data_IF_631253275840
#
_entry.id   IF_631253275840
#
_cell.length_a   1.000
_cell.length_b   1.000
_cell.length_c   1.000
_cell.angle_alpha   90.00
_cell.angle_beta   90.00
_cell.angle_gamma   90.00
#
_symmetry.space_group_name_H-M   'P 1'
#
loop_
_entity.id
_entity.type
_entity.pdbx_description
1 polymer ?
#
# COMPACT_ATOMS: atom_id res chain seq x y z
N UNK A 1 -37.41 -1.63 41.16
CA UNK A 1 -37.34 -0.63 40.22
C UNK A 1 -36.36 -0.92 39.12
N UNK A 2 -36.38 -2.02 38.09
CA UNK A 2 -36.01 -2.80 37.05
C UNK A 2 -35.05 -0.87 36.42
N UNK A 3 -33.81 -1.03 36.46
CA UNK A 3 -33.23 0.06 35.67
C UNK A 3 -32.53 -1.01 33.90
N UNK A 4 -32.78 -0.81 33.40
CA UNK A 4 -32.48 -1.11 31.84
C UNK A 4 -31.44 -0.61 31.32
N UNK A 5 -30.51 -1.05 31.24
CA UNK A 5 -29.30 -0.33 29.98
C UNK A 5 -29.88 0.01 28.81
N UNK A 6 -29.35 1.35 28.04
CA UNK A 6 -29.75 1.39 26.79
C UNK A 6 -28.75 0.04 25.82
N UNK A 7 -29.15 -0.27 24.82
CA UNK A 7 -28.46 -0.87 23.81
C UNK A 7 -27.88 0.64 23.14
N UNK A 8 -26.53 1.24 23.34
CA UNK A 8 -25.65 1.61 21.91
C UNK A 8 -25.37 0.33 20.96
N UNK A 9 -26.67 0.19 20.02
CA UNK A 9 -26.34 -0.18 18.57
C UNK A 9 -25.20 0.81 17.80
N UNK A 10 -24.47 0.38 17.55
CA UNK A 10 -23.32 0.81 16.03
C UNK A 10 -24.15 1.14 15.03
N UNK A 11 -24.95 2.18 14.86
CA UNK A 11 -25.67 2.08 13.43
C UNK A 11 -24.59 2.76 12.35
N UNK A 12 -23.91 1.40 11.72
CA UNK A 12 -23.27 0.99 10.79
C UNK A 12 -24.37 1.61 9.32
N UNK A 13 -24.12 2.85 8.96
CA UNK A 13 -24.63 3.57 7.82
C UNK A 13 -24.33 2.79 6.83
N UNK A 14 -25.02 2.39 5.59
CA UNK A 14 -25.38 1.42 4.68
C UNK A 14 -25.36 2.45 3.49
N UNK A 15 -23.66 2.73 3.05
CA UNK A 15 -23.94 3.43 1.69
C UNK A 15 -24.30 2.65 0.65
N UNK A 16 -25.62 2.97 -0.08
CA UNK A 16 -26.27 2.08 -1.18
C UNK A 16 -25.22 2.50 -2.22
N UNK A 17 -24.14 1.15 -2.91
CA UNK A 17 -23.63 0.60 -3.75
C UNK A 17 -24.24 0.24 -4.98
N UNK A 18 -24.98 0.94 -5.42
CA UNK A 18 -25.88 0.39 -6.78
C UNK A 18 -24.72 -0.06 -7.65
N UNK A 19 -24.42 -1.48 -7.96
CA UNK A 19 -23.77 -1.47 -8.87
C UNK A 19 -24.06 -2.34 -9.60
N UNK A 20 -24.95 -1.22 -10.82
CA UNK A 20 -25.98 -1.68 -11.78
C UNK A 20 -24.76 -3.07 -12.75
N UNK A 21 -25.00 -4.24 -12.44
CA UNK A 21 -24.50 -5.34 -13.48
C UNK A 21 -24.99 -4.91 -14.89
N UNK A 22 -24.12 -4.18 -15.50
CA UNK A 22 -24.41 -4.03 -17.25
C UNK A 22 -23.13 -5.36 -17.59
N UNK A 23 -23.82 -6.58 -18.08
CA UNK A 23 -23.31 -7.51 -18.46
C UNK A 23 -23.17 -7.52 -19.75
N UNK A 24 -21.23 -7.53 -20.04
CA UNK A 24 -21.04 -7.08 -21.31
C UNK A 24 -19.32 -8.57 -21.08
N UNK A 25 -19.99 -9.60 -21.51
CA UNK A 25 -19.19 -10.94 -21.83
C UNK A 25 -17.86 -10.22 -23.02
N UNK A 26 -17.04 -10.04 -21.97
CA UNK A 26 -15.74 -9.62 -23.07
C UNK A 26 -14.53 -10.49 -23.03
N UNK A 27 -14.54 -11.85 -22.43
CA UNK A 27 -12.82 -12.39 -22.70
C UNK A 27 -13.56 -13.82 -22.50
N UNK A 28 -13.57 -13.84 -24.35
CA UNK A 28 -13.40 -15.11 -24.81
C UNK A 28 -11.83 -15.26 -24.72
N UNK A 29 -11.61 -16.89 -24.59
CA UNK A 29 -9.91 -17.12 -24.29
C UNK A 29 -9.84 -17.58 -25.75
N UNK A 30 -8.49 -16.29 -26.08
CA UNK A 30 -8.03 -16.77 -27.21
C UNK A 30 -7.23 -15.24 -27.68
N UNK A 31 -6.40 -14.62 -26.78
CA UNK A 31 -5.77 -13.41 -27.35
C UNK A 31 -4.50 -13.46 -26.59
N UNK A 32 -4.02 -14.33 -27.29
CA UNK A 32 -2.11 -14.55 -27.28
C UNK A 32 -1.88 -14.26 -28.60
N UNK A 33 -2.20 -13.07 -29.39
CA UNK A 33 -1.31 -12.66 -30.62
C UNK A 33 -1.31 -11.39 -30.87
N UNK A 34 0.27 -10.40 -29.81
CA UNK A 34 -0.01 -9.32 -30.73
C UNK A 34 -0.53 -8.11 -30.77
N UNK A 35 -1.64 -7.76 -29.93
CA UNK A 35 -1.99 -6.64 -29.85
C UNK A 35 -2.10 -5.82 -28.40
N UNK A 36 -0.87 -5.44 -28.28
CA UNK A 36 -0.55 -4.59 -26.75
C UNK A 36 -0.59 -3.12 -27.04
N UNK A 37 -1.36 -3.25 -27.64
CA UNK A 37 -1.78 -1.63 -27.78
C UNK A 37 -3.15 -0.83 -28.82
N UNK A 38 -4.60 -0.14 -28.05
CA UNK A 38 -5.48 0.26 -28.96
C UNK A 38 -5.63 1.41 -27.99
N UNK A 39 -4.99 2.44 -28.78
CA UNK A 39 -5.31 3.97 -28.61
C UNK A 39 -6.90 4.24 -28.69
N UNK A 40 -8.16 4.20 -27.65
CA UNK A 40 -9.12 5.05 -27.35
C UNK A 40 -8.99 5.89 -27.11
N UNK A 41 -8.85 7.68 -27.85
CA UNK A 41 -9.18 8.66 -27.42
C UNK A 41 -10.66 8.66 -27.61
N UNK A 42 -11.07 9.05 -26.18
CA UNK A 42 -12.45 9.53 -25.95
C UNK A 42 -12.71 11.07 -25.17
N UNK A 43 -12.65 11.88 -26.51
CA UNK A 43 -12.74 13.15 -26.32
C UNK A 43 -13.48 13.69 -25.47
N UNK A 44 -14.49 13.54 -24.79
CA UNK A 44 -15.91 14.01 -24.03
C UNK A 44 -15.66 13.75 -22.47
N UNK A 45 -15.11 14.77 -21.99
CA UNK A 45 -14.94 14.84 -20.47
C UNK A 45 -13.79 14.21 -19.78
N UNK A 46 -12.71 14.58 -20.31
CA UNK A 46 -11.66 13.78 -19.71
C UNK A 46 -10.80 15.29 -18.48
N UNK A 47 -10.47 14.89 -17.09
CA UNK A 47 -10.01 15.38 -16.35
C UNK A 47 -8.64 15.67 -16.95
N UNK A 48 -8.22 16.97 -17.24
CA UNK A 48 -7.10 17.58 -17.23
C UNK A 48 -5.89 17.36 -16.07
N UNK A 49 -6.45 17.19 -14.39
CA UNK A 49 -5.52 17.47 -13.58
C UNK A 49 -4.99 15.82 -13.61
N UNK A 50 -3.57 15.51 -14.02
CA UNK A 50 -3.28 14.07 -14.10
C UNK A 50 -3.15 13.54 -12.43
N UNK A 51 -3.37 14.95 -11.29
CA UNK A 51 -3.14 14.06 -9.81
C UNK A 51 -4.95 13.49 -9.45
N UNK A 52 -4.95 13.37 -10.19
CA UNK A 52 -6.56 12.51 -9.64
C UNK A 52 -6.45 11.03 -10.85
N UNK A 53 -5.20 10.36 -11.23
CA UNK A 53 -5.38 9.65 -11.83
C UNK A 53 -4.61 8.41 -11.25
N UNK A 54 -5.04 7.15 -11.42
CA UNK A 54 -4.66 6.18 -10.28
C UNK A 54 -3.76 5.44 -11.32
N UNK A 55 -2.90 4.89 -10.64
CA UNK A 55 -2.11 4.15 -11.52
C UNK A 55 -3.00 3.27 -13.15
N UNK A 56 -4.05 2.87 -12.68
CA UNK A 56 -4.68 1.86 -13.88
C UNK A 56 -5.34 2.79 -14.86
N UNK A 57 -5.62 4.03 -14.18
CA UNK A 57 -6.51 5.18 -14.63
C UNK A 57 -5.06 5.94 -16.19
N UNK A 58 -4.29 5.81 -15.56
CA UNK A 58 -2.74 5.57 -16.83
C UNK A 58 -2.44 5.04 -17.83
N UNK A 59 -2.60 3.42 -17.45
CA UNK A 59 -2.65 2.26 -18.29
C UNK A 59 -3.91 2.53 -19.16
N UNK A 60 -4.96 3.06 -18.96
CA UNK A 60 -6.11 2.82 -19.24
C UNK A 60 -5.96 3.99 -20.87
N UNK A 61 -5.69 5.74 -19.81
CA UNK A 61 -5.31 6.28 -20.91
C UNK A 61 -4.46 6.54 -22.05
N UNK A 62 -3.38 6.11 -21.87
CA UNK A 62 -2.39 5.59 -22.95
C UNK A 62 -2.59 4.49 -23.37
N UNK A 63 -3.88 3.71 -23.41
CA UNK A 63 -4.49 2.42 -24.71
C UNK A 63 -2.92 1.16 -24.17
N UNK A 64 -2.93 1.11 -22.69
CA UNK A 64 -2.24 -0.28 -22.76
C UNK A 64 -2.87 -1.22 -22.10
N UNK A 65 -2.66 -1.99 -22.19
CA UNK A 65 -3.42 -3.60 -21.92
C UNK A 65 -2.58 -4.36 -21.40
N UNK A 66 -1.67 -4.31 -20.78
CA UNK A 66 -0.66 -4.44 -19.91
C UNK A 66 0.30 -4.15 -19.52
N UNK A 67 0.53 -4.39 -17.82
CA UNK A 67 1.18 -3.41 -17.22
C UNK A 67 2.50 -3.90 -17.05
N UNK A 68 3.36 -4.82 -17.98
CA UNK A 68 4.96 -4.55 -18.52
C UNK A 68 5.07 -3.89 -19.09
N UNK A 69 6.04 -2.69 -18.69
CA UNK A 69 6.59 -1.44 -19.58
C UNK A 69 8.08 -1.84 -20.19
N UNK A 70 7.57 -2.06 -21.33
CA UNK A 70 9.07 -2.76 -22.60
C UNK A 70 9.17 -1.19 -23.26
N UNK A 71 10.58 -1.64 -23.84
CA UNK A 71 11.50 -0.61 -24.35
C UNK A 71 9.99 -0.21 -25.84
N UNK A 72 9.92 -0.77 -26.89
CA UNK A 72 8.99 -0.96 -28.01
C UNK A 72 7.67 -0.43 -27.55
N UNK A 73 6.72 -0.74 -26.22
CA UNK A 73 5.74 -0.32 -25.98
C UNK A 73 5.77 1.60 -25.71
N UNK A 74 6.90 1.74 -24.93
CA UNK A 74 7.27 3.34 -24.11
C UNK A 74 7.93 4.57 -25.65
N UNK A 75 8.20 3.62 -26.79
CA UNK A 75 8.35 4.21 -27.85
C UNK A 75 6.89 4.26 -29.12
N UNK A 76 6.05 3.29 -28.64
CA UNK A 76 5.22 3.40 -29.29
C UNK A 76 3.66 4.50 -28.27
N UNK A 77 3.49 4.05 -27.22
CA UNK A 77 3.21 5.27 -26.17
C UNK A 77 3.65 6.69 -26.80
N UNK A 78 4.70 7.19 -26.48
CA UNK A 78 5.74 8.49 -26.77
C UNK A 78 5.20 9.27 -28.51
N UNK A 79 4.91 8.16 -29.46
CA UNK A 79 4.68 8.55 -31.24
C UNK A 79 3.08 9.12 -30.40
N UNK A 80 1.98 8.06 -29.49
CA UNK A 80 0.57 8.34 -29.74
C UNK A 80 0.79 10.28 -28.83
N UNK A 81 1.31 10.40 -27.57
CA UNK A 81 1.39 11.53 -27.39
C UNK A 81 2.09 12.77 -27.65
N UNK A 82 2.68 12.50 -28.55
CA UNK A 82 3.28 13.40 -30.14
C UNK A 82 2.01 13.21 -30.82
N UNK A 83 0.94 12.89 -31.09
CA UNK A 83 0.11 13.02 -32.24
C UNK A 83 -0.65 14.02 -31.39
N UNK A 84 -1.03 13.80 -29.79
CA UNK A 84 -2.05 15.08 -29.71
C UNK A 84 -1.18 16.20 -29.18
N UNK A 85 -0.42 16.89 -29.97
CA UNK A 85 0.17 18.03 -29.80
C UNK A 85 -1.11 19.15 -30.79
N UNK A 86 -0.94 20.43 -30.79
CA UNK A 86 -1.78 21.09 -30.98
C UNK A 86 -1.62 21.36 -32.71
N UNK A 87 -0.33 21.55 -33.18
CA UNK A 87 0.06 21.65 -34.34
C UNK A 87 -0.69 20.25 -35.01
N UNK A 88 -0.90 19.03 -34.59
CA UNK A 88 -1.75 17.64 -34.94
C UNK A 88 -2.69 17.47 -35.28
N UNK A 89 -3.25 17.86 -33.75
CA UNK A 89 -4.47 17.27 -33.42
C UNK A 89 -5.82 18.34 -33.83
N UNK A 90 -5.01 20.11 -33.50
CA UNK A 90 -6.01 20.83 -33.57
C UNK A 90 -6.73 21.12 -32.50
N UNK A 91 -6.06 19.95 -31.51
CA UNK A 91 -6.69 20.54 -29.62
C UNK A 91 -6.18 21.53 -29.15
N UNK A 92 -6.72 22.28 -27.97
CA UNK A 92 -6.09 22.82 -26.99
C UNK A 92 -4.90 22.62 -26.10
N UNK A 93 -3.70 23.28 -26.08
CA UNK A 93 -2.19 22.82 -25.67
C UNK A 93 -2.10 22.29 -24.51
N UNK A 94 -3.54 22.58 -23.54
CA UNK A 94 -3.56 21.86 -22.40
C UNK A 94 -3.52 20.21 -21.91
N UNK A 95 -4.12 19.88 -23.16
CA UNK A 95 -4.10 18.40 -23.66
C UNK A 95 -3.03 17.77 -23.81
N UNK A 96 -2.12 18.65 -24.78
CA UNK A 96 -1.26 18.09 -25.11
C UNK A 96 0.27 18.13 -23.85
N UNK A 97 -0.21 19.11 -23.10
CA UNK A 97 0.34 19.01 -21.78
C UNK A 97 0.40 18.12 -20.77
N UNK A 98 -1.16 17.79 -20.70
CA UNK A 98 -1.86 16.70 -19.76
C UNK A 98 -1.06 15.34 -20.05
N UNK A 99 -1.37 14.73 -21.01
CA UNK A 99 -0.73 13.59 -22.07
C UNK A 99 0.93 13.50 -22.33
N UNK A 100 1.53 14.57 -22.07
CA UNK A 100 3.08 14.70 -21.63
C UNK A 100 2.93 14.63 -20.42
N UNK A 101 2.85 14.94 -19.38
CA UNK A 101 2.53 14.99 -17.78
C UNK A 101 2.23 12.99 -17.72
N UNK A 102 1.12 12.77 -17.81
CA UNK A 102 1.08 11.31 -18.30
C UNK A 102 2.11 10.22 -18.65
N UNK A 103 2.66 10.53 -19.54
CA UNK A 103 3.58 9.80 -20.05
C UNK A 103 4.91 10.11 -19.35
N UNK A 104 5.50 11.12 -18.53
CA UNK A 104 6.58 11.31 -18.16
C UNK A 104 6.44 10.08 -16.65
N UNK A 105 5.15 10.29 -16.48
CA UNK A 105 4.68 9.27 -14.98
C UNK A 105 4.63 7.96 -15.57
N UNK A 106 4.22 7.38 -16.47
CA UNK A 106 4.52 6.22 -16.91
C UNK A 106 5.96 6.00 -17.16
N UNK A 107 6.69 6.73 -17.73
CA UNK A 107 8.03 6.67 -17.91
C UNK A 107 9.08 6.55 -16.70
N UNK A 108 8.58 7.77 -15.81
CA UNK A 108 9.22 7.42 -14.07
C UNK A 108 8.77 5.97 -13.61
N UNK A 109 7.66 5.24 -14.12
CA UNK A 109 7.20 3.78 -13.74
C UNK A 109 8.06 2.77 -14.11
N UNK A 110 8.31 2.96 -16.01
CA UNK A 110 9.00 2.63 -16.18
C UNK A 110 10.66 2.35 -16.10
N UNK A 111 11.57 3.45 -15.73
CA UNK A 111 12.53 3.71 -15.27
C UNK A 111 12.84 3.03 -13.67
N UNK A 112 11.95 3.35 -12.88
CA UNK A 112 12.05 2.41 -11.61
C UNK A 112 11.95 0.64 -11.79
N UNK A 113 11.43 0.34 -12.93
CA UNK A 113 11.13 -1.42 -12.90
C UNK A 113 12.76 -1.82 -13.39
N UNK A 114 12.58 -0.93 -14.37
CA UNK A 114 14.16 -1.22 -15.33
C UNK A 114 15.35 -1.24 -15.06
N UNK A 115 15.39 0.00 -13.69
CA UNK A 115 16.68 0.27 -12.89
C UNK A 115 17.11 -0.46 -11.72
N UNK A 116 16.05 -1.77 -11.26
CA UNK A 116 16.13 -2.39 -10.22
C UNK A 116 16.77 -3.84 -10.93
N UNK A 117 16.73 -3.44 -12.61
CA UNK A 117 17.17 -5.02 -13.13
C UNK A 117 18.66 -4.94 -13.30
N UNK A 118 18.58 -3.29 -13.82
CA UNK A 118 20.01 -3.37 -14.13
C UNK A 118 21.35 -2.51 -12.73
N UNK A 119 20.88 -2.46 -11.76
CA UNK A 119 21.51 -2.00 -10.78
C UNK A 119 22.40 -2.83 -9.77
N UNK A 120 21.71 -4.07 -9.70
CA UNK A 120 22.01 -4.79 -9.09
C UNK A 120 23.77 -4.66 -8.40
N UNK A 121 24.54 -3.95 -9.36
CA UNK A 121 25.56 -3.94 -9.28
C UNK A 121 26.34 -2.64 -8.80
N UNK A 122 25.03 -1.47 -8.25
CA UNK A 122 25.11 -0.11 -7.68
C UNK A 122 24.46 0.38 -6.65
N UNK A 123 24.58 -0.86 -5.88
CA UNK A 123 24.05 -0.56 -4.31
C UNK A 123 25.51 0.38 -3.82
N UNK A 124 25.60 1.39 -4.41
CA UNK A 124 26.28 2.39 -3.24
C UNK A 124 24.85 2.68 -2.24
N UNK A 125 25.43 1.94 -1.01
CA UNK A 125 24.46 2.56 0.33
C UNK A 125 25.42 3.59 1.24
N UNK A 126 26.53 4.39 0.70
CA UNK A 126 27.05 5.49 0.75
C UNK A 126 25.96 6.35 0.97
N UNK A 127 25.63 7.06 2.00
CA UNK A 127 24.99 8.56 1.80
C UNK A 127 25.96 9.17 1.38
N UNK A 128 25.87 9.75 0.33
CA UNK A 128 26.64 10.76 -0.43
C UNK A 128 25.67 12.48 0.17
N UNK A 129 26.50 12.63 1.15
CA UNK A 129 26.38 14.31 1.62
C UNK A 129 26.52 15.29 -0.13
N UNK A 130 26.60 14.97 -0.81
CA UNK A 130 27.57 15.63 -2.04
C UNK A 130 25.99 17.13 -2.41
N UNK A 131 25.46 17.24 -2.04
CA UNK A 131 24.82 18.03 -1.87
C UNK A 131 24.03 19.22 -0.44
N UNK A 132 25.19 18.66 0.43
CA UNK A 132 25.31 19.07 2.11
C UNK A 132 25.78 20.30 1.81
N UNK A 133 27.05 20.81 1.50
CA UNK A 133 27.52 21.80 1.48
C UNK A 133 26.63 23.53 1.32
N UNK A 134 26.12 23.87 0.20
CA UNK A 134 25.36 24.99 0.34
C UNK A 134 24.14 24.88 1.31
N UNK A 135 22.88 23.95 1.62
CA UNK A 135 22.32 23.40 2.70
C UNK A 135 23.17 24.10 4.39
N UNK A 136 24.23 23.41 3.86
CA UNK A 136 24.82 23.40 5.43
C UNK A 136 25.54 24.60 5.96
N UNK A 137 25.88 25.25 4.81
CA UNK A 137 26.68 27.12 5.13
C UNK A 137 25.05 27.49 5.43
N UNK A 138 24.33 27.72 4.76
CA UNK A 138 22.25 27.86 4.73
C UNK A 138 22.31 27.74 6.26
N UNK A 139 22.63 26.97 6.66
CA UNK A 139 21.80 26.75 7.77
C UNK A 139 22.74 27.06 9.16
N UNK A 140 23.67 27.02 9.09
CA UNK A 140 25.30 27.93 10.31
C UNK A 140 24.75 29.05 9.98
N UNK A 141 24.83 29.61 8.96
CA UNK A 141 24.21 31.19 8.97
C UNK A 141 23.14 31.22 9.29
N UNK A 142 21.89 30.52 9.21
CA UNK A 142 20.64 30.76 10.03
C UNK A 142 20.67 30.56 11.43
N UNK A 143 21.33 30.05 12.01
CA UNK A 143 21.63 29.95 13.74
C UNK A 143 22.35 30.34 13.87
N UNK A 144 23.15 31.09 13.44
CA UNK A 144 24.36 32.55 13.68
C UNK A 144 23.80 33.70 13.39
N UNK A 145 22.99 34.18 12.96
CA UNK A 145 22.57 35.13 12.78
C UNK A 145 21.23 35.70 13.83
N UNK A 146 20.99 34.08 13.91
CA UNK A 146 19.31 34.23 14.60
C UNK A 146 19.41 33.41 16.16
N UNK A 147 19.62 34.80 17.18
CA UNK A 147 20.07 34.54 18.43
C UNK A 147 18.93 33.69 18.77
N UNK A 148 17.56 33.81 18.70
CA UNK A 148 16.70 33.34 18.97
C UNK A 148 16.55 31.80 19.15
N UNK A 149 17.48 31.21 18.05
CA UNK A 149 17.17 29.50 18.22
C UNK A 149 18.24 29.35 19.09
N UNK A 150 19.44 29.89 19.91
CA UNK A 150 19.94 29.18 20.92
C UNK A 150 18.96 28.94 22.49
N UNK A 151 17.89 29.51 22.24
CA UNK A 151 17.17 29.09 22.91
C UNK A 151 15.95 27.48 22.61
N UNK A 152 15.89 26.61 23.31
CA UNK A 152 15.24 25.28 22.83
C UNK A 152 13.60 25.85 22.77
N UNK A 153 13.31 26.62 23.47
CA UNK A 153 11.69 26.78 23.60
C UNK A 153 11.69 27.37 22.19
N UNK A 154 12.30 28.22 21.98
CA UNK A 154 11.72 29.27 20.77
C UNK A 154 12.66 28.42 19.11
N UNK A 155 13.50 27.61 18.98
CA UNK A 155 13.69 26.44 18.33
C UNK A 155 12.57 25.66 18.00
N UNK A 156 12.37 25.10 19.42
CA UNK A 156 10.97 24.09 19.15
C UNK A 156 9.73 24.61 18.51
N UNK A 157 9.41 25.83 18.74
CA UNK A 157 8.41 26.32 18.53
C UNK A 157 8.17 27.03 16.69
N UNK A 158 9.75 27.30 16.59
CA UNK A 158 9.95 27.44 15.08
C UNK A 158 9.90 26.59 13.97
N UNK A 159 10.54 25.42 14.62
CA UNK A 159 10.76 24.51 13.95
C UNK A 159 9.15 23.44 13.96
N UNK A 160 8.45 23.37 15.08
CA UNK A 160 7.19 23.02 14.86
C UNK A 160 6.35 23.78 13.68
N UNK A 161 6.66 25.04 13.72
CA UNK A 161 5.62 26.48 12.69
C UNK A 161 6.20 25.60 11.22
N UNK A 162 7.35 25.50 11.41
CA UNK A 162 7.98 25.03 9.65
C UNK A 162 7.75 23.99 9.38
N UNK A 163 7.75 23.06 10.22
CA UNK A 163 7.18 21.10 10.15
C UNK A 163 5.86 21.47 9.36
N UNK A 164 5.23 22.01 10.28
CA UNK A 164 3.72 21.56 10.42
C UNK A 164 3.19 22.89 8.67
N UNK A 165 4.25 23.79 8.43
CA UNK A 165 3.96 24.43 7.05
C UNK A 165 4.37 23.60 6.01
N UNK A 166 5.27 22.49 5.84
CA UNK A 166 6.25 22.10 5.19
C UNK A 166 5.57 20.58 5.15
N UNK A 167 5.30 19.86 6.09
CA UNK A 167 5.21 18.58 6.17
C UNK A 167 3.89 18.47 4.98
N UNK A 168 3.85 16.96 4.52
CA UNK A 168 3.57 16.34 3.80
C UNK A 168 2.04 15.96 4.65
N UNK A 169 0.67 16.43 4.45
CA UNK A 169 -0.24 16.24 4.82
C UNK A 169 -0.63 14.98 4.08
N UNK A 170 -0.38 13.86 4.70
CA UNK A 170 -0.63 12.44 3.78
C UNK A 170 -2.24 12.30 4.51
N UNK A 171 -2.96 11.21 4.16
CA UNK A 171 -4.34 10.77 5.04
C UNK A 171 -3.64 10.16 6.46
N UNK A 172 -3.77 10.73 7.44
CA UNK A 172 -2.95 10.21 8.90
C UNK A 172 -3.68 9.01 9.09
N UNK A 173 -2.87 8.11 8.15
CA UNK A 173 -3.00 6.53 8.81
C UNK A 173 -2.06 6.11 9.61
N UNK A 174 -1.45 7.11 10.26
CA UNK A 174 -0.44 6.73 11.14
C UNK A 174 -0.79 6.31 12.60
N UNK A 175 -0.29 5.62 13.52
CA UNK A 175 -0.88 5.05 14.83
C UNK A 175 -1.00 6.35 15.82
N UNK A 176 -1.06 7.64 14.67
CA UNK A 176 -0.36 8.25 16.13
C UNK A 176 -1.51 8.65 17.26
N UNK A 177 -3.07 8.81 16.64
CA UNK A 177 -3.95 8.49 18.11
C UNK A 177 -3.72 7.41 18.75
N UNK A 178 -3.94 6.16 18.08
CA UNK A 178 -3.65 4.96 18.66
C UNK A 178 -3.34 4.67 19.93
N UNK A 179 -1.68 5.59 19.88
CA UNK A 179 -0.54 5.26 20.47
C UNK A 179 -0.70 6.28 21.55
N UNK A 180 -1.21 7.33 21.66
CA UNK A 180 -1.56 8.56 22.58
C UNK A 180 -3.10 7.99 23.33
N UNK A 181 -3.53 7.33 23.00
CA UNK A 181 -5.09 6.49 23.48
C UNK A 181 -4.61 5.20 24.47
N UNK A 182 -5.16 4.66 25.12
CA UNK A 182 -5.13 3.85 25.93
C UNK A 182 -5.87 2.63 25.32
N UNK A 183 -6.37 2.57 24.05
CA UNK A 183 -6.69 1.60 22.95
C UNK A 183 -5.84 0.53 23.20
N UNK A 184 -5.98 -0.78 23.24
CA UNK A 184 -5.46 -1.72 23.19
C UNK A 184 -4.66 -2.49 24.54
N UNK A 185 -4.80 -1.51 25.27
CA UNK A 185 -3.94 -1.48 26.60
C UNK A 185 -5.04 -2.53 27.65
N UNK A 186 -4.63 -3.39 27.73
CA UNK A 186 -5.33 -4.81 28.64
C UNK A 186 -5.88 -3.71 30.43
N UNK A 187 -7.25 -3.68 30.39
CA UNK A 187 -7.33 -3.03 31.44
C UNK A 187 -7.49 -3.57 32.57
N UNK A 188 -6.27 -4.55 33.08
CA UNK A 188 -6.22 -5.50 33.83
C UNK A 188 -6.58 -5.03 35.04
N UNK A 189 -7.65 -4.66 35.91
CA UNK A 189 -8.08 -4.60 37.23
C UNK A 189 -7.52 -6.25 38.11
N UNK A 190 -5.64 -5.77 38.87
CA UNK A 190 -5.18 -6.64 39.48
C UNK A 190 -6.26 -8.02 39.35
N UNK A 191 -6.21 -8.88 38.09
CA UNK A 191 -6.46 -10.52 38.27
C UNK A 191 -5.66 -11.58 38.98
N UNK A 192 -6.09 -12.32 39.47
CA UNK A 192 -5.47 -13.19 40.30
C UNK A 192 -4.79 -14.52 39.36
N UNK A 193 -4.01 -15.29 40.04
CA UNK A 193 -3.81 -16.26 38.68
C UNK A 193 -4.85 -17.56 38.48
N UNK A 194 -5.94 -17.42 39.25
CA UNK A 194 -6.73 -18.23 38.92
C UNK A 194 -7.40 -17.57 38.18
N UNK A 195 -7.87 -16.32 38.42
CA UNK A 195 -8.71 -15.96 37.04
C UNK A 195 -8.24 -15.45 35.89
N UNK A 196 -6.96 -15.85 35.02
CA UNK A 196 -6.07 -15.45 33.99
C UNK A 196 -6.55 -16.04 33.01
N UNK A 197 -6.67 -17.62 33.46
CA UNK A 197 -7.16 -18.30 32.31
C UNK A 197 -8.75 -17.42 31.59
N UNK A 198 -9.69 -17.35 32.16
CA UNK A 198 -10.59 -17.18 31.79
C UNK A 198 -10.43 -15.65 31.23
N UNK A 199 -9.47 -15.14 31.20
CA UNK A 199 -9.72 -13.70 30.70
C UNK A 199 -8.79 -13.39 29.75
N UNK A 200 -7.98 -14.50 29.63
CA UNK A 200 -7.27 -15.38 28.52
C UNK A 200 -7.85 -15.47 27.42
N UNK A 201 -9.02 -16.39 28.04
CA UNK A 201 -9.96 -17.10 26.51
C UNK A 201 -10.80 -16.19 26.74
N UNK A 202 -11.37 -14.82 27.19
CA UNK A 202 -12.21 -13.77 26.44
C UNK A 202 -11.36 -12.97 25.70
N UNK A 203 -10.40 -12.96 25.93
CA UNK A 203 -9.15 -12.14 25.04
C UNK A 203 -9.18 -12.67 23.58
N UNK A 204 -8.99 -14.17 23.90
CA UNK A 204 -8.75 -14.82 22.70
C UNK A 204 -10.31 -14.77 21.89
N UNK A 205 -10.94 -14.98 22.41
CA UNK A 205 -12.72 -15.17 21.34
C UNK A 205 -13.00 -13.49 20.97
N UNK A 206 -12.37 -12.23 21.51
CA UNK A 206 -12.88 -10.50 21.18
C UNK A 206 -11.53 -11.09 20.08
N UNK A 207 -10.10 -11.68 20.18
CA UNK A 207 -9.17 -11.40 18.98
C UNK A 207 -9.53 -11.96 17.62
N UNK A 208 -10.09 -13.36 17.57
CA UNK A 208 -10.64 -13.94 16.65
C UNK A 208 -11.89 -13.43 15.45
N UNK A 209 -12.49 -12.84 16.40
CA UNK A 209 -13.66 -11.79 15.66
C UNK A 209 -13.10 -10.55 14.28
N UNK A 210 -11.40 -10.57 15.01
CA UNK A 210 -10.89 -9.36 14.38
C UNK A 210 -10.21 -9.96 13.48
N UNK A 211 -9.28 -11.08 13.42
CA UNK A 211 -8.42 -11.41 12.69
C UNK A 211 -9.06 -12.66 12.73
N UNK A 212 -9.09 -12.52 10.61
CA UNK A 212 -9.66 -13.96 9.99
C UNK A 212 -8.21 -14.77 9.59
N UNK A 213 -8.67 -16.26 10.08
CA UNK A 213 -8.16 -17.45 9.72
C UNK A 213 -7.94 -17.37 8.37
N UNK A 214 -6.80 -17.20 8.56
CA UNK A 214 -6.52 -17.01 6.54
C UNK A 214 -5.75 -18.54 6.05
N UNK A 215 -5.41 -19.48 6.91
CA UNK A 215 -4.46 -20.78 6.83
C UNK A 215 -3.45 -20.62 6.59
N UNK A 216 -2.58 -22.08 5.78
CA UNK A 216 -1.61 -21.94 5.53
C UNK A 216 -1.36 -20.84 4.18
N UNK A 217 -0.51 -19.85 4.88
CA UNK A 217 0.00 -18.81 3.91
C UNK A 217 1.65 -19.94 3.30
N UNK A 218 2.02 -19.38 1.97
CA UNK A 218 3.46 -19.64 1.48
C UNK A 218 4.14 -18.50 2.30
N UNK A 219 5.10 -19.16 3.15
CA UNK A 219 5.82 -17.96 4.62
C UNK A 219 6.77 -17.42 3.50
N UNK A 220 6.72 -17.35 2.55
CA UNK A 220 7.44 -16.53 1.29
C UNK A 220 7.01 -15.09 1.33
N UNK A 221 5.43 -14.84 1.41
CA UNK A 221 4.76 -13.65 1.19
C UNK A 221 4.40 -13.23 2.20
N UNK A 222 4.12 -13.86 3.45
CA UNK A 222 3.55 -12.97 5.10
C UNK A 222 4.57 -13.24 5.87
N UNK A 223 4.84 -12.23 6.08
CA UNK A 223 6.02 -11.38 7.04
C UNK A 223 5.87 -11.40 8.41
N UNK A 224 4.82 -12.05 8.80
CA UNK A 224 4.00 -11.64 10.03
C UNK A 224 4.02 -12.81 11.40
N UNK A 225 4.25 -13.90 10.74
CA UNK A 225 3.55 -14.56 11.74
C UNK A 225 4.98 -15.65 12.56
N UNK A 226 6.19 -16.40 11.57
CA UNK A 226 7.38 -16.94 12.21
C UNK A 226 8.42 -16.84 11.05
N UNK A 227 9.03 -15.88 11.44
CA UNK A 227 10.43 -15.54 10.66
C UNK A 227 10.87 -14.36 11.83
N UNK A 228 12.13 -14.84 12.31
CA UNK A 228 12.92 -13.96 13.70
C UNK A 228 13.20 -12.46 12.65
N UNK A 229 13.10 -12.32 11.70
CA UNK A 229 13.77 -10.91 10.80
C UNK A 229 12.26 -10.51 10.00
N UNK A 230 11.65 -10.82 10.28
CA UNK A 230 10.00 -9.96 9.72
C UNK A 230 9.46 -8.44 11.10
N UNK A 231 9.82 -7.75 10.82
CA UNK A 231 9.22 -6.17 11.10
C UNK A 231 7.55 -6.72 10.98
N UNK A 232 7.08 -6.69 12.00
CA UNK A 232 5.57 -6.70 12.57
C UNK A 232 5.66 -5.22 12.45
N UNK A 233 4.00 -4.78 12.42
CA UNK A 233 3.50 -3.37 12.74
C UNK A 233 3.55 -3.32 14.03
N UNK A 234 3.58 -2.50 14.95
CA UNK A 234 3.43 -1.73 16.16
C UNK A 234 2.45 -2.50 16.67
N UNK A 235 1.10 -1.50 16.05
CA UNK A 235 -0.17 -1.91 16.15
C UNK A 235 -0.46 -3.15 16.69
N UNK A 236 -0.35 -4.05 15.42
CA UNK A 236 -0.49 -5.63 15.00
C UNK A 236 0.22 -5.93 16.27
N UNK A 237 1.66 -5.81 16.68
CA UNK A 237 2.23 -6.64 17.67
C UNK A 237 1.41 -6.40 19.48
N UNK A 238 0.57 -4.98 19.55
CA UNK A 238 0.20 -4.94 20.87
C UNK A 238 -0.82 -5.42 20.78
N UNK A 239 -1.87 -5.81 19.78
CA UNK A 239 -3.10 -5.91 19.63
C UNK A 239 -3.20 -7.52 19.32
N UNK A 240 -2.21 -8.00 18.34
CA UNK A 240 -2.18 -9.33 18.48
C UNK A 240 -1.49 -10.33 19.52
N UNK A 241 -1.30 -9.87 20.90
CA UNK A 241 -0.34 -10.67 21.68
C UNK A 241 -0.86 -11.69 21.89
N UNK A 242 -1.88 -12.27 21.46
CA UNK A 242 -2.30 -14.04 22.11
C UNK A 242 -2.69 -14.68 20.64
N UNK A 243 -2.33 -15.80 20.38
CA UNK A 243 -2.88 -16.76 19.08
C UNK A 243 -4.67 -16.84 19.64
N UNK A 244 -5.34 -16.64 18.76
CA UNK A 244 -7.09 -16.06 18.59
C UNK A 244 -7.18 -17.93 18.53
N UNK A 245 -6.98 -18.87 19.25
CA UNK A 245 -7.48 -20.39 19.52
C UNK A 245 -8.01 -20.64 20.80
N UNK A 246 -9.32 -20.23 20.67
CA UNK A 246 -10.40 -20.80 21.13
C UNK A 246 -10.39 -22.34 22.32
N UNK A 247 -10.96 -22.16 23.25
CA UNK A 247 -11.11 -24.12 23.59
C UNK A 247 -12.88 -24.16 23.20
N UNK A 248 -13.32 -23.69 22.52
CA UNK A 248 -14.16 -23.57 21.69
C UNK A 248 -13.87 -24.20 20.02
N UNK A 249 -12.76 -23.48 19.97
CA UNK A 249 -12.09 -24.41 18.13
C UNK A 249 -11.69 -26.14 18.74
N UNK A 250 -11.48 -25.86 19.70
CA UNK A 250 -10.57 -27.27 20.10
C UNK A 250 -11.59 -28.61 20.59
N UNK A 251 -12.73 -27.72 20.57
CA UNK A 251 -14.18 -28.85 20.89
C UNK A 251 -14.69 -28.94 19.48
N UNK A 252 -14.81 -27.70 18.37
CA UNK A 252 -15.45 -28.05 17.21
C UNK A 252 -14.09 -29.17 16.16
N UNK A 253 -13.31 -28.96 16.91
CA UNK A 253 -12.34 -30.22 16.00
C UNK A 253 -12.69 -31.73 16.27
N UNK A 254 -12.34 -32.51 15.19
CA UNK A 254 -12.60 -34.04 15.94
C UNK A 254 -11.71 -34.25 16.37
N UNK A 255 -12.22 -35.02 17.21
CA UNK A 255 -11.11 -35.66 18.37
C UNK A 255 -11.05 -37.45 18.04
N UNK A 256 -9.97 -38.17 18.05
CA UNK A 256 -8.98 -39.36 17.97
C UNK A 256 -9.04 -40.21 19.48
N UNK A 257 -9.39 -41.38 19.42
CA UNK A 257 -8.98 -41.84 20.98
C UNK A 257 -7.60 -42.64 20.37
N UNK A 258 -7.32 -42.78 19.46
CA UNK A 258 -6.65 -43.67 19.38
C UNK A 258 -5.42 -43.17 18.04
N UNK A 259 -4.31 -43.28 17.48
CA UNK A 259 -3.20 -42.89 16.51
C UNK A 259 -4.08 -43.54 15.02
N UNK A 260 -4.35 -45.10 15.10
CA UNK A 260 -5.04 -45.56 14.36
C UNK A 260 -6.42 -44.98 13.26
N UNK A 261 -7.43 -44.44 14.30
CA UNK A 261 -8.55 -43.85 14.23
C UNK A 261 -8.15 -42.37 13.08
N UNK A 262 -7.14 -41.81 13.58
CA UNK A 262 -6.38 -40.58 13.20
C UNK A 262 -5.85 -40.59 11.96
N UNK A 263 -5.09 -41.84 12.01
CA UNK A 263 -4.52 -42.36 10.43
C UNK A 263 -5.42 -42.13 9.61
N UNK A 264 -6.13 -43.43 9.94
CA UNK A 264 -7.74 -43.91 9.17
C UNK A 264 -8.46 -42.56 8.14
N UNK A 265 -8.81 -41.39 9.48
CA UNK A 265 -9.50 -40.32 9.41
C UNK A 265 -8.86 -39.68 7.95
N UNK A 266 -7.29 -39.34 8.30
CA UNK A 266 -6.75 -38.45 7.60
C UNK A 266 -6.49 -38.94 6.39
N UNK A 267 -6.29 -40.55 6.30
CA UNK A 267 -6.28 -41.17 4.73
C UNK A 267 -7.64 -41.16 4.14
N UNK A 268 -9.11 -41.52 4.47
CA UNK A 268 -9.91 -41.03 4.06
C UNK A 268 -10.34 -39.55 3.87
N UNK A 269 -9.69 -38.76 4.43
CA UNK A 269 -9.64 -36.90 3.91
C UNK A 269 -8.81 -36.80 2.43
N UNK A 270 -7.81 -37.08 2.66
CA UNK A 270 -6.74 -37.31 1.79
C UNK A 270 -6.89 -38.36 0.69
N UNK A 271 -7.45 -38.88 0.70
CA UNK A 271 -8.20 -39.95 -0.56
C UNK A 271 -8.57 -39.05 -2.05
N UNK A 272 -9.18 -37.88 -1.86
CA UNK A 272 -9.54 -37.25 -2.47
C UNK A 272 -8.62 -35.88 -2.83
N UNK A 273 -7.61 -35.90 -2.00
CA UNK A 273 -6.43 -34.04 -2.31
C UNK A 273 -5.63 -34.96 -3.58
N UNK A 274 -6.28 -34.83 -4.65
CA UNK A 274 -5.00 -34.51 -6.13
C UNK A 274 -4.37 -33.73 -5.63
N UNK A 275 -2.89 -33.83 -6.16
CA UNK A 275 -1.92 -32.10 -6.41
C UNK A 275 -2.67 -31.85 -7.58
N UNK A 276 -2.84 -30.53 -7.81
CA UNK A 276 -3.16 -29.83 -8.90
C UNK A 276 -2.42 -29.87 -10.00
N UNK A 277 -3.18 -30.67 -11.26
CA UNK A 277 -2.96 -31.29 -12.68
C UNK A 277 -1.37 -30.09 -12.97
N UNK A 278 -0.44 -30.49 -13.74
CA UNK A 278 0.61 -29.55 -13.99
C UNK A 278 -0.24 -27.97 -14.63
N UNK A 279 -0.86 -28.09 -15.31
CA UNK A 279 -1.30 -26.79 -16.59
C UNK A 279 -2.02 -25.93 -15.39
N UNK A 280 -3.09 -26.62 -14.48
CA UNK A 280 -3.30 -25.24 -13.43
C UNK A 280 -2.47 -25.08 -12.80
N UNK A 281 -1.60 -25.78 -12.11
CA UNK A 281 -0.48 -25.61 -11.20
C UNK A 281 0.37 -24.07 -12.38
N UNK A 282 0.65 -24.30 -12.99
CA UNK A 282 1.04 -23.17 -14.55
C UNK A 282 0.12 -22.00 -14.62
N UNK A 283 -1.26 -22.38 -14.61
CA UNK A 283 -2.11 -21.08 -14.73
C UNK A 283 -2.17 -20.37 -13.76
N UNK A 284 -2.26 -20.62 -12.60
CA UNK A 284 -2.44 -20.10 -11.02
C UNK A 284 -0.76 -19.43 -10.78
N UNK A 285 0.17 -19.85 -10.56
CA UNK A 285 1.61 -19.92 -10.93
C UNK A 285 1.57 -18.33 -11.91
N UNK A 286 1.17 -18.32 -12.96
CA UNK A 286 1.05 -17.19 -14.09
C UNK A 286 0.08 -16.22 -13.60
N UNK A 287 -1.01 -16.28 -13.02
CA UNK A 287 -1.98 -15.73 -12.16
C UNK A 287 -1.18 -14.89 -11.34
N UNK A 288 -0.70 -15.71 -10.25
CA UNK A 288 -0.23 -14.97 -9.14
C UNK A 288 1.06 -14.71 -9.44
N UNK A 289 2.02 -14.78 -10.32
CA UNK A 289 3.32 -13.79 -10.72
C UNK A 289 2.85 -12.43 -11.43
N UNK A 290 1.56 -12.40 -12.11
CA UNK A 290 0.67 -11.14 -12.13
C UNK A 290 -0.12 -10.40 -11.45
N UNK A 291 -0.36 -11.14 -10.59
CA UNK A 291 -1.19 -9.99 -9.35
C UNK A 291 -0.01 -9.23 -8.68
N UNK A 292 1.12 -10.34 -7.94
CA UNK A 292 2.29 -9.18 -7.57
C UNK A 292 2.70 -8.36 -8.38
N UNK A 293 3.20 -8.40 -9.85
CA UNK A 293 3.77 -7.38 -10.55
C UNK A 293 3.00 -6.39 -10.61
N UNK A 294 1.43 -6.29 -10.47
CA UNK A 294 0.22 -5.53 -10.93
C UNK A 294 0.77 -4.89 -9.09
N UNK A 295 0.49 -5.66 -8.16
CA UNK A 295 0.71 -4.73 -7.08
C UNK A 295 2.17 -3.56 -7.04
N UNK A 296 3.29 -4.42 -7.28
CA UNK A 296 4.43 -4.01 -7.27
C UNK A 296 4.27 -2.61 -8.14
N UNK A 297 3.55 -2.73 -9.39
CA UNK A 297 3.53 -1.11 -10.33
C UNK A 297 2.80 -0.62 -9.53
N UNK A 298 1.61 -0.43 -8.58
CA UNK A 298 1.04 0.21 -8.08
C UNK A 298 0.97 0.35 -6.85
N UNK A 299 2.19 0.28 -6.08
CA UNK A 299 3.04 0.66 -4.80
C UNK A 299 4.04 1.39 -5.32
N UNK A 300 4.55 1.01 -6.57
CA UNK A 300 5.59 2.06 -7.29
C UNK A 300 5.56 3.21 -7.53
N UNK A 301 4.17 3.34 -8.24
CA UNK A 301 3.78 4.95 -8.56
C UNK A 301 2.95 5.49 -7.34
N UNK A 302 1.76 5.18 -6.65
CA UNK A 302 2.08 5.77 -5.31
C UNK A 302 3.13 6.24 -4.71
N UNK A 303 4.32 5.47 -4.39
CA UNK A 303 5.46 6.02 -4.14
C UNK A 303 6.06 7.02 -4.77
N UNK A 304 6.29 6.84 -6.30
CA UNK A 304 6.89 8.48 -6.96
C UNK A 304 6.00 9.27 -6.57
N UNK A 305 4.75 9.22 -6.53
CA UNK A 305 3.53 9.94 -6.25
C UNK A 305 4.06 11.03 -5.00
N UNK A 306 4.08 10.11 -3.82
CA UNK A 306 4.73 10.49 -2.69
C UNK A 306 6.15 11.22 -2.42
N UNK A 307 6.81 10.99 -3.51
CA UNK A 307 8.71 11.17 -3.35
C UNK A 307 8.04 12.34 -4.22
N UNK A 308 7.18 12.80 -5.01
CA UNK A 308 7.45 14.09 -6.02
C UNK A 308 6.74 15.22 -4.89
N UNK A 309 5.33 15.33 -4.47
CA UNK A 309 4.93 16.11 -3.25
C UNK A 309 5.77 16.20 -2.28
N UNK A 310 6.47 15.61 -1.85
CA UNK A 310 7.76 15.61 -0.74
C UNK A 310 9.22 16.30 -1.12
N UNK A 311 9.29 16.12 -2.42
CA UNK A 311 10.14 16.96 -3.14
C UNK A 311 9.56 18.37 -3.23
N UNK A 312 8.92 18.55 -3.73
CA UNK A 312 8.09 20.04 -3.91
C UNK A 312 8.03 20.60 -2.61
N UNK A 313 7.48 20.23 -1.54
CA UNK A 313 7.64 20.76 -0.19
C UNK A 313 8.86 20.88 0.15
N UNK A 314 9.91 20.05 0.19
CA UNK A 314 11.22 20.33 0.57
C UNK A 314 11.92 21.37 0.26
N UNK A 315 11.79 21.59 -1.33
CA UNK A 315 12.42 23.20 -2.17
C UNK A 315 11.60 23.86 -1.70
N UNK A 316 10.45 24.13 -1.83
CA UNK A 316 9.27 25.05 -0.96
C UNK A 316 10.28 25.67 0.58
N UNK A 317 10.47 24.46 1.37
CA UNK A 317 10.93 24.79 2.95
C UNK A 317 12.24 25.25 2.47
N UNK A 318 13.40 25.11 1.93
CA UNK A 318 14.71 25.69 1.28
C UNK A 318 14.36 26.85 0.91
N UNK A 319 13.59 26.97 0.11
CA UNK A 319 13.09 28.52 -0.69
C UNK A 319 12.47 29.17 0.33
N UNK A 320 11.95 28.83 1.14
CA UNK A 320 11.29 30.13 2.59
C UNK A 320 12.51 30.37 3.47
N UNK A 321 13.69 29.24 3.48
CA UNK A 321 15.37 29.39 4.46
C UNK A 321 15.71 30.47 3.85
N UNK A 322 16.02 30.10 2.92
CA UNK A 322 16.67 31.56 2.01
C UNK A 322 16.25 32.80 1.78
N UNK A 323 15.28 33.18 2.02
CA UNK A 323 14.45 34.40 2.34
C UNK A 323 14.70 35.25 3.65
N UNK A 324 14.79 33.55 4.82
CA UNK A 324 15.48 34.38 6.21
C UNK A 324 16.79 34.31 6.21
N UNK A 325 17.45 34.73 5.67
CA UNK A 325 18.70 34.60 5.94
C UNK A 325 19.74 35.78 4.86
#
# INVERSE_FOLDING_TARGET
MKKTCPKSGIKIHETPSQIQTHSSNLFSVDDFTNKHFSPQITTSNIDLDIENYSCDDLFILLGIQGRTLDEPLMKNVKKVVLKTHPDKSNLHSDYYIFYSKAYNRLHSIYIAQNKTAKSINNFNNDYNPANSDEKEKLLNNLFETNNNFKNPKKFNKWFNDKFEKHHVKEEEHGYGDWLKSDEGVAETAKISQSQLGSEMEKYKQRIQGIIPYQGIQDTFSSSSIVSGDGFSDLKQAYEESVIPVTQQDYNKMKKFNGVDDYTNFRDNQHKNVKPMSEQNAYKFLKKKNRDLEDQCVAMTYENIKHTEKQREQNKLFWSDLKRLT
#
